data_IF_729370162357
#
_entry.id   IF_729370162357
#
_cell.length_a   1.000
_cell.length_b   1.000
_cell.length_c   1.000
_cell.angle_alpha   90.00
_cell.angle_beta   90.00
_cell.angle_gamma   90.00
#
_symmetry.space_group_name_H-M   'P 1'
#
loop_
_entity.id
_entity.type
_entity.pdbx_description
1 polymer ?
#
# COMPACT_ATOMS: atom_id res chain seq x y z
N UNK A 1 17.32 10.16 -15.90
CA UNK A 1 16.95 8.79 -16.65
C UNK A 1 15.67 7.76 -15.54
N UNK A 2 14.67 8.31 -15.97
CA UNK A 2 13.73 8.17 -15.41
C UNK A 2 13.37 6.43 -15.24
N UNK A 3 13.70 5.79 -14.35
CA UNK A 3 14.06 4.32 -14.51
C UNK A 3 12.62 3.40 -15.14
N UNK A 4 12.96 2.56 -15.54
CA UNK A 4 11.43 2.02 -16.43
C UNK A 4 10.50 1.46 -15.39
N UNK A 5 9.18 1.83 -15.47
CA UNK A 5 8.37 2.42 -14.16
C UNK A 5 7.93 0.49 -13.56
N UNK A 6 8.40 -0.12 -14.49
CA UNK A 6 7.79 -1.43 -14.68
C UNK A 6 9.10 -2.50 -13.95
N UNK A 7 9.68 -1.43 -13.57
CA UNK A 7 11.19 -2.21 -12.68
C UNK A 7 10.82 -1.94 -10.97
N UNK A 8 9.66 -1.05 -10.58
CA UNK A 8 9.83 -1.08 -9.34
C UNK A 8 9.41 -2.26 -8.22
N UNK A 9 10.27 -2.17 -7.11
CA UNK A 9 9.89 -2.90 -6.70
C UNK A 9 8.83 -3.17 -5.62
N UNK A 10 8.79 -4.34 -4.63
CA UNK A 10 7.69 -4.37 -3.97
C UNK A 10 8.42 -3.36 -2.73
N UNK A 11 9.77 -2.74 -2.73
CA UNK A 11 10.37 -1.50 -1.45
C UNK A 11 9.92 -0.64 -2.01
N UNK A 12 10.34 -0.20 -3.36
CA UNK A 12 9.60 1.13 -4.19
C UNK A 12 7.92 1.38 -3.52
N UNK A 13 6.82 0.43 -4.20
CA UNK A 13 5.45 0.34 -3.86
C UNK A 13 5.11 0.85 -2.19
N UNK A 14 6.11 0.14 -1.27
CA UNK A 14 6.04 0.60 0.07
C UNK A 14 6.21 1.74 0.22
N UNK A 15 7.69 2.38 0.17
CA UNK A 15 8.37 3.06 0.25
C UNK A 15 6.82 4.11 -0.35
N UNK A 16 6.27 4.43 -1.33
CA UNK A 16 5.30 5.26 -1.76
C UNK A 16 4.63 5.34 -1.26
N UNK A 17 3.91 4.22 -0.51
CA UNK A 17 2.52 3.61 0.55
C UNK A 17 2.84 4.56 1.81
N UNK A 18 4.06 4.62 1.92
CA UNK A 18 4.28 5.38 3.19
C UNK A 18 4.02 7.12 3.05
N UNK A 19 4.64 7.56 1.98
CA UNK A 19 4.58 8.67 1.45
C UNK A 19 2.78 9.22 1.04
N UNK A 20 2.00 8.02 0.63
CA UNK A 20 0.78 8.25 0.19
C UNK A 20 0.37 8.70 1.46
N UNK A 21 0.41 8.10 2.66
CA UNK A 21 -0.23 8.08 4.41
C UNK A 21 0.42 9.55 4.99
N UNK A 22 1.77 9.41 4.80
CA UNK A 22 2.06 11.26 5.20
C UNK A 22 1.56 12.25 4.63
N UNK A 23 0.89 12.07 2.85
CA UNK A 23 0.07 13.13 2.28
C UNK A 23 -1.39 13.01 2.50
N UNK A 24 -1.90 12.16 4.02
CA UNK A 24 -3.33 12.28 3.82
C UNK A 24 -4.39 11.23 2.72
N UNK A 25 -3.20 10.51 2.01
CA UNK A 25 -3.85 9.77 1.17
C UNK A 25 -3.94 8.41 1.14
N UNK A 26 -5.02 8.12 1.98
CA UNK A 26 -4.96 6.45 2.82
C UNK A 26 -5.33 5.78 1.74
N UNK A 27 -6.20 6.15 0.47
CA UNK A 27 -6.91 5.49 -0.83
C UNK A 27 -5.54 4.89 -1.63
N UNK A 28 -4.72 5.87 -1.63
CA UNK A 28 -3.55 5.35 -2.42
C UNK A 28 -2.73 4.89 -1.81
N UNK A 29 -2.19 5.22 -0.64
CA UNK A 29 -1.21 4.18 0.48
C UNK A 29 -1.32 2.63 0.43
N UNK A 30 -3.18 2.77 0.42
CA UNK A 30 -3.34 0.47 0.49
C UNK A 30 -3.34 0.27 -0.62
N UNK A 31 -3.77 1.36 -1.98
CA UNK A 31 -3.70 0.45 -3.27
C UNK A 31 -1.83 -0.16 -3.39
N UNK A 32 -0.47 0.70 -3.24
CA UNK A 32 0.23 0.43 -3.39
C UNK A 32 1.34 -0.22 -2.31
N UNK A 33 0.70 -0.57 -0.81
CA UNK A 33 0.82 -1.98 -0.48
C UNK A 33 0.15 -2.98 -0.66
N UNK A 34 -0.71 -3.19 -1.07
CA UNK A 34 -1.52 -3.96 -1.94
C UNK A 34 -0.56 -4.64 -3.02
N UNK A 35 0.05 -3.84 -3.79
CA UNK A 35 1.21 -3.97 -4.76
C UNK A 35 2.71 -4.82 -4.52
N UNK A 36 3.17 -3.99 -3.42
CA UNK A 36 4.11 -4.57 -2.68
C UNK A 36 3.58 -5.87 -2.25
N UNK A 37 2.55 -6.17 -1.77
CA UNK A 37 2.40 -7.12 -0.64
C UNK A 37 1.73 -8.47 -2.21
N UNK A 38 1.63 -8.04 -3.60
CA UNK A 38 1.20 -8.57 -4.46
C UNK A 38 3.09 -9.12 -4.95
N UNK A 39 3.71 -7.92 -5.42
CA UNK A 39 5.35 -8.39 -5.35
C UNK A 39 6.11 -9.23 -4.08
N UNK A 40 5.67 -9.17 -3.05
CA UNK A 40 6.60 -9.97 -2.03
C UNK A 40 5.89 -11.83 -2.27
N UNK A 41 6.85 -12.28 -2.51
CA UNK A 41 7.05 -14.02 -2.29
C UNK A 41 6.52 -14.62 -0.63
N UNK A 42 7.14 -13.68 0.24
CA UNK A 42 6.78 -14.28 1.34
C UNK A 42 5.50 -13.71 1.95
N UNK A 43 4.85 -14.83 2.37
CA UNK A 43 3.26 -14.38 2.83
C UNK A 43 3.35 -13.85 3.83
N UNK A 44 4.33 -14.06 5.12
CA UNK A 44 4.24 -13.46 6.50
C UNK A 44 4.28 -11.87 5.97
N UNK A 45 5.29 -11.79 5.09
CA UNK A 45 5.70 -10.42 4.78
C UNK A 45 4.43 -9.35 4.50
N UNK A 46 3.81 -10.39 3.52
CA UNK A 46 2.77 -9.67 2.57
C UNK A 46 1.66 -9.56 3.50
N UNK A 47 1.40 -10.38 4.56
CA UNK A 47 0.09 -9.89 5.39
C UNK A 47 0.89 -8.71 6.35
N UNK A 48 2.19 -8.94 6.71
CA UNK A 48 2.57 -7.37 7.64
C UNK A 48 2.03 -6.30 7.03
N UNK A 49 2.59 -6.29 5.48
CA UNK A 49 2.31 -4.67 5.01
C UNK A 49 0.76 -4.88 4.81
N UNK A 50 -0.07 -5.66 4.29
CA UNK A 50 -1.71 -5.52 4.33
C UNK A 50 -2.21 -5.08 5.39
N UNK A 51 -1.51 -5.56 6.95
CA UNK A 51 -2.15 -5.20 8.42
C UNK A 51 -1.58 -3.54 8.80
N UNK A 52 -0.58 -3.39 7.62
CA UNK A 52 0.43 -1.61 8.40
C UNK A 52 -0.35 -0.77 7.58
N UNK A 53 -1.39 -1.09 6.28
CA UNK A 53 -1.98 -0.19 5.41
C UNK A 53 -3.41 -0.89 5.16
N UNK A 54 -4.29 -1.13 6.15
CA UNK A 54 -5.78 -1.63 6.34
C UNK A 54 -6.66 -0.49 5.09
N UNK A 55 -7.21 -1.34 4.37
CA UNK A 55 -8.33 -0.63 3.45
C UNK A 55 -9.38 0.66 4.10
N UNK A 56 -8.93 1.98 3.64
CA UNK A 56 -9.63 2.79 4.56
C UNK A 56 -11.43 2.39 4.00
N UNK A 57 -11.80 1.45 3.29
CA UNK A 57 -13.04 1.45 3.09
C UNK A 57 -13.68 2.16 4.24
N UNK A 58 -15.05 2.66 3.71
CA UNK A 58 -15.65 4.12 4.54
C UNK A 58 -15.89 3.26 5.86
N UNK A 59 -15.31 3.69 7.20
CA UNK A 59 -16.38 3.83 8.28
C UNK A 59 -17.58 4.41 7.59
N UNK A 60 -18.65 3.88 7.28
CA UNK A 60 -19.81 3.96 6.96
C UNK A 60 -20.34 3.36 8.57
N UNK A 61 -19.77 4.08 9.62
CA UNK A 61 -20.75 4.01 10.28
C UNK A 61 -21.81 4.72 9.93
N UNK A 62 -22.75 4.34 9.60
CA UNK A 62 -24.20 4.44 9.56
C UNK A 62 -24.67 3.88 11.22
N UNK A 63 -24.51 5.36 11.51
CA UNK A 63 -25.52 5.66 12.85
C UNK A 63 -26.96 6.04 12.18
N UNK A 64 -27.49 4.98 12.29
CA UNK A 64 -29.30 4.73 12.61
C UNK A 64 -29.58 4.42 13.98
#
# INVERSE_FOLDING_TARGET
MLGDPNDLTAADHLDAAREMTAANRPYLAHLLAEEAARLTSDPATAAAIRATFPDPAPTRTETD
#
